data_IF_273349430924
#
_entry.id   IF_273349430924
#
_cell.length_a   1.000
_cell.length_b   1.000
_cell.length_c   1.000
_cell.angle_alpha   90.00
_cell.angle_beta   90.00
_cell.angle_gamma   90.00
#
_symmetry.space_group_name_H-M   'P 1'
#
loop_
_entity.id
_entity.type
_entity.pdbx_description
1 polymer ?
#
# COMPACT_ATOMS: atom_id res chain seq x y z
N UNK A 1 60.75 -2.41 6.70
CA UNK A 1 59.89 -1.63 5.96
C UNK A 1 58.59 -1.44 6.75
N UNK A 2 57.99 -0.27 7.12
CA UNK A 2 56.88 -0.16 7.81
C UNK A 2 55.54 0.58 6.88
N UNK A 3 54.78 -0.35 6.91
CA UNK A 3 53.42 -0.16 6.69
C UNK A 3 52.69 1.35 6.98
N UNK A 4 52.75 2.15 6.07
CA UNK A 4 51.97 3.35 6.45
C UNK A 4 50.82 3.41 6.26
N UNK A 5 50.18 3.50 7.69
CA UNK A 5 48.78 3.30 8.40
C UNK A 5 47.88 4.46 7.20
N UNK A 6 47.32 4.16 6.15
CA UNK A 6 46.21 5.35 5.35
C UNK A 6 45.44 6.12 5.95
N UNK A 7 46.07 7.64 6.66
CA UNK A 7 45.24 8.28 7.32
C UNK A 7 43.91 8.68 7.13
N UNK A 8 43.01 8.37 7.52
CA UNK A 8 41.29 8.39 7.24
C UNK A 8 41.41 10.37 7.32
N UNK A 9 40.84 10.46 5.34
CA UNK A 9 40.85 11.29 5.18
C UNK A 9 39.47 12.18 5.55
N UNK A 10 39.19 12.88 7.27
CA UNK A 10 38.06 13.08 7.63
C UNK A 10 37.18 14.63 6.63
N UNK A 11 37.94 15.16 5.71
CA UNK A 11 37.65 16.18 4.76
C UNK A 11 36.86 15.77 3.30
N UNK A 12 37.76 14.57 2.96
CA UNK A 12 36.96 14.06 1.51
C UNK A 12 35.82 13.40 2.17
N UNK A 13 35.18 12.58 3.60
CA UNK A 13 34.62 12.04 3.63
C UNK A 13 33.04 13.09 4.07
N UNK A 14 33.38 14.34 4.76
CA UNK A 14 32.98 15.42 5.14
C UNK A 14 31.69 16.10 4.03
N UNK A 15 32.47 15.74 2.76
CA UNK A 15 32.68 16.56 1.52
C UNK A 15 31.61 15.47 0.35
N UNK A 16 31.70 14.40 0.74
CA UNK A 16 30.97 13.07 0.27
C UNK A 16 29.35 12.65 1.07
N UNK A 17 29.27 13.17 2.14
CA UNK A 17 28.31 13.10 3.29
C UNK A 17 27.73 14.21 2.58
N UNK A 18 27.89 15.56 3.05
CA UNK A 18 27.49 16.83 2.49
C UNK A 18 26.69 16.64 1.51
N UNK A 19 27.44 16.37 0.21
CA UNK A 19 26.58 15.63 -1.33
C UNK A 19 25.65 14.95 -1.75
N UNK A 20 25.93 13.70 -0.39
CA UNK A 20 24.72 12.92 -0.57
C UNK A 20 23.54 13.19 0.27
N UNK A 21 23.21 13.55 1.84
CA UNK A 21 22.33 14.67 1.63
C UNK A 21 21.47 15.49 1.41
N UNK A 22 22.60 16.00 0.64
CA UNK A 22 22.08 17.41 -0.58
C UNK A 22 21.47 16.51 -1.59
N UNK A 23 21.54 15.26 -1.86
CA UNK A 23 21.90 14.62 -2.90
C UNK A 23 20.19 14.02 -2.64
N UNK A 24 20.39 13.56 -1.51
CA UNK A 24 19.01 12.77 -0.77
C UNK A 24 17.75 13.93 -0.55
N UNK A 25 17.99 15.52 0.10
CA UNK A 25 17.22 16.24 0.14
C UNK A 25 16.76 16.28 -0.92
N UNK A 26 17.47 16.83 -2.25
CA UNK A 26 16.59 16.87 -3.43
C UNK A 26 15.80 16.12 -4.22
N UNK A 27 16.32 14.60 -3.95
CA UNK A 27 15.37 13.34 -4.06
C UNK A 27 13.96 13.95 -3.35
N UNK A 28 13.54 13.81 -1.92
CA UNK A 28 13.03 14.13 -1.32
C UNK A 28 11.83 14.98 -1.44
N UNK A 29 12.69 16.42 -1.75
CA UNK A 29 12.11 17.01 -2.53
C UNK A 29 11.20 17.36 -3.65
N UNK A 30 11.59 16.33 -5.12
CA UNK A 30 11.15 16.30 -6.12
C UNK A 30 10.11 15.29 -5.70
N UNK A 31 9.95 13.85 -4.60
CA UNK A 31 9.14 12.84 -4.29
C UNK A 31 8.10 13.59 -4.02
N UNK A 32 7.91 14.85 -2.69
CA UNK A 32 7.20 15.09 -2.22
C UNK A 32 6.54 16.54 -3.05
N UNK A 33 7.17 17.06 -3.74
CA UNK A 33 6.77 18.25 -4.66
C UNK A 33 5.66 17.13 -5.68
N UNK A 34 5.75 16.30 -6.68
CA UNK A 34 5.32 15.59 -7.45
C UNK A 34 4.15 15.18 -6.86
N UNK A 35 3.95 14.21 -5.49
CA UNK A 35 2.88 14.54 -4.54
C UNK A 35 2.21 15.05 -4.44
N UNK A 36 2.12 16.45 -3.89
CA UNK A 36 1.41 17.53 -3.69
C UNK A 36 0.95 18.27 -5.47
N UNK A 37 1.45 18.11 -6.26
CA UNK A 37 1.30 18.45 -7.61
C UNK A 37 0.19 17.52 -8.02
N UNK A 38 0.25 16.37 -7.65
CA UNK A 38 -0.83 15.25 -8.16
C UNK A 38 -1.58 15.35 -8.16
N UNK A 39 -2.02 15.49 -6.47
CA UNK A 39 -2.96 15.84 -5.82
C UNK A 39 -4.12 17.00 -6.37
N UNK A 40 -3.54 17.95 -6.82
CA UNK A 40 -4.05 19.59 -7.29
C UNK A 40 -4.79 18.71 -8.83
N UNK A 41 -4.33 17.48 -9.27
CA UNK A 41 -4.92 17.27 -10.60
C UNK A 41 -5.58 16.21 -10.96
N UNK A 42 -6.86 16.30 -11.01
CA UNK A 42 -8.02 15.21 -10.86
C UNK A 42 -7.98 13.93 -11.58
N UNK A 43 -7.16 13.88 -12.94
CA UNK A 43 -6.78 12.87 -13.89
C UNK A 43 -5.34 12.65 -13.37
N UNK A 44 -4.13 13.00 -12.74
CA UNK A 44 -3.51 12.69 -11.85
C UNK A 44 -3.50 11.90 -11.00
N UNK A 45 -4.58 12.18 -9.76
CA UNK A 45 -5.56 11.08 -8.91
C UNK A 45 -5.55 9.68 -9.14
N UNK A 46 -6.74 10.17 -10.06
CA UNK A 46 -7.07 9.06 -10.48
C UNK A 46 -6.08 8.32 -11.75
N UNK A 47 -5.25 8.26 -12.55
CA UNK A 47 -4.38 7.72 -13.17
C UNK A 47 -3.12 7.03 -11.89
N UNK A 48 -3.31 7.79 -11.36
CA UNK A 48 -1.94 7.23 -9.63
C UNK A 48 -2.84 5.87 -8.99
N UNK A 49 -4.00 6.12 -8.70
CA UNK A 49 -4.61 5.21 -8.13
C UNK A 49 -5.11 3.85 -8.88
N UNK A 50 -4.94 3.67 -10.19
CA UNK A 50 -5.71 2.82 -10.73
C UNK A 50 -3.84 2.34 -11.17
N UNK A 51 -2.93 3.10 -11.37
CA UNK A 51 -1.59 2.65 -11.98
C UNK A 51 -1.26 1.92 -10.30
N UNK A 52 -1.18 2.04 -9.38
CA UNK A 52 -1.02 1.57 -8.02
C UNK A 52 -1.48 0.29 -7.93
N UNK A 53 -2.81 0.03 -8.44
CA UNK A 53 -4.12 -1.14 -8.18
C UNK A 53 -3.32 -2.61 -9.41
N UNK A 54 -3.11 -1.49 -11.05
CA UNK A 54 -2.57 -2.90 -11.93
C UNK A 54 -1.37 -3.21 -11.94
N UNK A 55 -0.53 -1.97 -12.39
CA UNK A 55 0.80 -1.88 -12.45
C UNK A 55 1.62 -2.43 -11.34
N UNK A 56 0.83 -2.00 -10.21
CA UNK A 56 1.80 -2.77 -9.10
C UNK A 56 0.97 -3.43 -8.24
N UNK A 57 0.32 -4.25 -8.66
CA UNK A 57 -0.60 -5.32 -7.74
C UNK A 57 -0.99 -4.92 -6.48
N UNK A 58 -1.45 -3.72 -6.39
CA UNK A 58 -1.23 -2.92 -4.94
C UNK A 58 -2.17 -2.33 -4.40
N UNK A 59 -3.45 -2.54 -4.43
CA UNK A 59 -4.73 -2.17 -4.01
C UNK A 59 -4.44 -1.56 -2.29
N UNK A 60 -3.40 -2.36 -1.51
CA UNK A 60 -3.44 -1.54 -0.06
C UNK A 60 -2.76 0.20 -0.51
N UNK A 61 -1.80 0.17 -0.79
CA UNK A 61 -1.30 1.44 -1.25
C UNK A 61 -1.76 2.52 -1.98
N UNK A 62 -2.70 2.00 -2.93
CA UNK A 62 -3.55 2.64 -3.96
C UNK A 62 -4.49 3.62 -2.88
N UNK A 63 -5.32 3.06 -1.82
CA UNK A 63 -5.56 3.97 -0.56
C UNK A 63 -5.10 4.67 0.05
N UNK A 64 -3.83 4.83 0.24
CA UNK A 64 -2.73 6.35 0.24
C UNK A 64 -3.68 7.74 -0.08
N UNK A 65 -4.01 7.74 -1.76
CA UNK A 65 -4.87 8.40 -2.60
C UNK A 65 -6.43 9.00 -2.04
N UNK A 66 -6.68 8.24 -1.08
CA UNK A 66 -8.40 8.03 -1.55
C UNK A 66 -9.05 8.84 0.30
N UNK A 67 -10.31 9.39 0.28
CA UNK A 67 -10.48 10.46 1.47
C UNK A 67 -10.56 9.53 2.74
N UNK A 68 -9.57 8.54 3.19
CA UNK A 68 -9.37 7.56 4.25
C UNK A 68 -7.87 8.57 4.87
N UNK A 69 -7.56 8.62 3.56
CA UNK A 69 -6.21 9.61 3.92
C UNK A 69 -5.90 11.00 4.30
N UNK A 70 -7.21 11.97 3.74
CA UNK A 70 -7.90 13.24 4.35
C UNK A 70 -7.20 13.60 5.69
N UNK A 71 -7.32 13.07 6.83
CA UNK A 71 -7.37 13.64 8.61
C UNK A 71 -6.41 12.99 8.80
N UNK A 72 -6.04 11.74 8.95
CA UNK A 72 -4.91 10.78 8.99
C UNK A 72 -4.04 10.11 7.88
N UNK A 73 -2.78 9.86 8.42
CA UNK A 73 -1.71 9.12 7.46
C UNK A 73 -2.67 7.92 7.53
N UNK A 74 -2.65 7.56 5.93
CA UNK A 74 -3.54 6.05 6.49
C UNK A 74 -3.49 4.42 7.19
N UNK A 75 -2.16 4.80 7.38
CA UNK A 75 -1.62 3.75 8.30
C UNK A 75 -2.09 3.68 9.99
N UNK A 76 -2.22 5.26 10.55
CA UNK A 76 -3.21 5.63 11.65
C UNK A 76 -4.58 5.43 11.72
N UNK A 77 -5.08 5.78 10.00
CA UNK A 77 -6.39 4.82 10.06
C UNK A 77 -6.79 3.43 10.86
N UNK A 78 -5.67 3.22 9.62
CA UNK A 78 -5.36 0.93 10.31
C UNK A 78 -5.21 1.21 11.42
N UNK A 79 -4.14 1.84 12.21
CA UNK A 79 -4.15 1.50 13.43
C UNK A 79 -5.30 1.93 14.66
N UNK A 80 -6.27 3.39 14.32
CA UNK A 80 -7.25 3.13 15.39
C UNK A 80 -8.06 2.11 15.08
N UNK A 81 -8.70 2.10 13.69
CA UNK A 81 -9.88 1.18 12.60
C UNK A 81 -9.80 -0.40 13.67
N UNK A 82 -8.96 -1.19 12.99
CA UNK A 82 -8.85 -2.16 12.78
C UNK A 82 -7.74 -2.95 14.24
N UNK A 83 -6.35 -2.28 14.65
CA UNK A 83 -5.36 -2.74 15.19
C UNK A 83 -5.64 -2.48 16.92
N UNK A 84 -5.88 -1.19 17.16
CA UNK A 84 -6.03 -0.67 18.67
C UNK A 84 -7.15 -1.55 19.36
N UNK A 85 -8.10 -1.76 18.32
CA UNK A 85 -9.50 -2.41 19.29
C UNK A 85 -9.06 -4.01 19.76
N UNK A 86 -7.92 -4.31 19.11
CA UNK A 86 -7.71 -5.75 18.94
C UNK A 86 -6.25 -5.69 20.11
N UNK A 87 -5.54 -4.72 20.18
CA UNK A 87 -4.69 -4.70 21.23
C UNK A 87 -5.14 -4.69 22.39
N UNK A 88 -6.08 -3.91 22.59
CA UNK A 88 -6.49 -3.19 23.23
C UNK A 88 -8.17 -3.61 23.60
N UNK A 89 -8.33 -5.41 24.19
CA UNK A 89 -9.55 -5.91 24.39
C UNK A 89 -9.93 -6.34 26.03
N UNK A 90 -10.43 -6.24 25.82
CA UNK A 90 -11.37 -7.39 27.95
C UNK A 90 -10.36 -6.94 28.72
N UNK A 91 -10.01 -5.45 28.55
CA UNK A 91 -9.56 -5.01 29.90
C UNK A 91 -7.87 -5.21 29.38
N UNK A 92 -7.41 -5.61 28.92
CA UNK A 92 -5.95 -6.45 28.55
C UNK A 92 -5.35 -5.90 27.66
N UNK A 93 -3.89 -5.49 27.58
CA UNK A 93 -2.63 -4.99 26.44
C UNK A 93 -2.18 -5.95 25.99
N UNK A 94 -2.22 -6.57 24.98
CA UNK A 94 -1.90 -7.84 24.26
C UNK A 94 -0.30 -6.92 23.39
N UNK A 95 -0.10 -5.72 23.62
CA UNK A 95 1.03 -5.39 22.98
C UNK A 95 2.42 -5.22 24.17
N UNK A 96 1.61 -5.42 24.96
CA UNK A 96 3.06 -5.27 26.38
C UNK A 96 4.00 -6.35 26.22
N UNK A 97 4.75 -5.90 26.84
CA UNK A 97 6.30 -6.90 26.82
C UNK A 97 6.03 -8.22 27.69
N UNK A 98 5.16 -8.01 28.68
CA UNK A 98 4.47 -8.99 30.34
C UNK A 98 3.59 -10.02 29.17
N UNK A 99 3.21 -10.07 27.68
CA UNK A 99 2.89 -11.09 27.53
C UNK A 99 3.26 -12.07 26.51
N UNK A 100 4.69 -11.32 25.73
CA UNK A 100 5.72 -12.39 24.98
C UNK A 100 6.02 -13.56 25.80
N UNK A 101 5.59 -14.61 25.46
CA UNK A 101 6.21 -15.79 25.56
C UNK A 101 7.81 -15.80 25.12
N UNK A 102 8.55 -17.19 25.64
CA UNK A 102 10.15 -17.40 25.17
C UNK A 102 10.48 -17.37 23.90
N UNK A 103 9.79 -18.05 22.83
CA UNK A 103 9.59 -17.93 21.37
C UNK A 103 9.66 -16.71 20.95
N UNK A 104 8.86 -15.17 21.51
CA UNK A 104 8.62 -14.30 20.90
C UNK A 104 9.77 -13.54 21.28
N UNK A 105 10.44 -13.39 22.07
CA UNK A 105 11.60 -12.61 23.46
C UNK A 105 12.92 -13.21 22.38
N UNK A 106 12.98 -14.61 22.32
CA UNK A 106 13.83 -15.68 21.46
C UNK A 106 13.93 -15.34 19.91
N UNK A 107 12.98 -14.92 18.61
CA UNK A 107 12.71 -15.35 17.04
C UNK A 107 13.75 -14.44 17.23
N UNK A 108 14.54 -15.16 15.76
CA UNK A 108 15.62 -14.33 15.09
C UNK A 108 15.35 -13.98 13.50
N UNK A 109 13.90 -13.72 13.49
CA UNK A 109 12.89 -13.71 12.62
C UNK A 109 12.55 -14.82 11.53
N UNK A 110 13.19 -16.05 12.15
CA UNK A 110 12.88 -17.13 11.64
C UNK A 110 10.98 -17.60 11.60
N UNK A 111 10.72 -17.33 13.06
CA UNK A 111 8.96 -17.53 13.12
C UNK A 111 7.90 -16.70 12.70
N UNK A 112 8.56 -15.20 12.60
CA UNK A 112 8.15 -14.13 11.96
C UNK A 112 7.97 -14.23 10.51
N UNK A 113 9.00 -15.09 9.90
CA UNK A 113 8.96 -15.30 8.34
C UNK A 113 7.99 -16.60 8.12
N UNK A 114 8.30 -17.39 9.01
CA UNK A 114 7.24 -18.43 8.90
C UNK A 114 5.47 -18.02 8.83
N UNK A 115 5.48 -17.05 9.88
CA UNK A 115 3.91 -16.31 10.10
C UNK A 115 3.67 -15.76 8.81
N UNK A 116 4.53 -14.96 8.30
CA UNK A 116 4.14 -14.16 6.85
C UNK A 116 4.05 -15.33 5.84
N UNK A 117 4.87 -16.32 5.60
CA UNK A 117 4.15 -17.96 4.58
C UNK A 117 2.86 -18.24 5.08
N UNK A 118 2.59 -18.39 6.38
CA UNK A 118 1.27 -18.78 6.91
C UNK A 118 -0.20 -18.02 6.65
N UNK A 119 0.57 -16.80 6.27
CA UNK A 119 -0.66 -15.76 6.45
C UNK A 119 -0.81 -15.59 4.83
N UNK A 120 -0.05 -15.75 3.61
CA UNK A 120 0.25 -15.64 2.25
C UNK A 120 -1.12 -15.77 1.74
N UNK A 121 -1.78 -17.15 2.08
CA UNK A 121 -2.82 -17.88 1.32
C UNK A 121 -3.99 -17.06 1.79
N UNK A 122 -4.19 -16.64 2.88
CA UNK A 122 -5.00 -15.99 3.41
C UNK A 122 -5.14 -14.53 3.16
N UNK A 123 -4.03 -13.91 3.12
CA UNK A 123 -4.19 -12.25 2.17
C UNK A 123 -4.29 -12.81 0.42
N UNK A 124 -4.16 -13.68 0.08
CA UNK A 124 -4.79 -13.88 -1.59
C UNK A 124 -5.64 -14.52 -1.91
N UNK A 125 -6.67 -15.64 -0.56
CA UNK A 125 -8.17 -15.48 -0.48
C UNK A 125 -8.64 -14.24 0.06
N UNK A 126 -8.73 -13.20 0.71
CA UNK A 126 -9.29 -11.98 1.22
C UNK A 126 -9.49 -11.29 -0.38
N UNK A 127 -8.17 -10.89 -0.90
CA UNK A 127 -8.26 -10.21 -2.29
C UNK A 127 -8.98 -10.67 -3.38
N UNK A 128 -8.59 -12.18 -3.55
CA UNK A 128 -9.49 -12.89 -4.08
C UNK A 128 -11.32 -12.66 -4.28
N UNK A 129 -11.54 -12.61 -2.70
CA UNK A 129 -12.90 -12.45 -2.33
C UNK A 129 -13.14 -11.18 -2.63
N UNK A 130 -13.12 -10.30 -1.84
CA UNK A 130 -13.68 -8.72 -1.70
C UNK A 130 -12.52 -7.67 -2.21
N UNK A 131 -11.68 -7.78 -3.08
CA UNK A 131 -11.06 -7.13 -3.79
C UNK A 131 -10.66 -6.08 -2.83
N UNK A 132 -10.52 -4.40 -3.27
CA UNK A 132 -10.11 -3.61 -1.90
C UNK A 132 -11.24 -3.04 -2.05
N UNK A 133 -12.38 -3.07 -2.37
CA UNK A 133 -13.68 -2.00 -2.39
C UNK A 133 -14.17 -2.76 -1.38
N UNK A 134 -14.21 -4.17 -0.66
CA UNK A 134 -14.49 -4.23 0.95
C UNK A 134 -13.61 -4.49 1.60
N UNK A 135 -12.20 -3.40 2.17
CA UNK A 135 -11.34 -3.31 2.76
C UNK A 135 -11.76 -4.08 4.17
N UNK A 136 -12.90 -3.18 4.78
CA UNK A 136 -13.52 -3.36 6.48
C UNK A 136 -13.24 -5.39 6.45
N UNK A 137 -13.70 -6.06 5.44
CA UNK A 137 -13.65 -7.57 5.55
C UNK A 137 -12.23 -7.65 5.47
N UNK A 138 -11.65 -7.44 4.71
CA UNK A 138 -9.74 -7.70 4.37
C UNK A 138 -9.33 -7.15 5.53
N UNK A 139 -9.17 -6.39 6.20
CA UNK A 139 -8.24 -6.16 7.49
C UNK A 139 -8.72 -6.86 8.98
N UNK A 140 -10.42 -7.09 9.17
CA UNK A 140 -10.83 -7.89 10.12
C UNK A 140 -10.57 -8.86 10.07
N UNK A 141 -10.83 -9.75 8.40
CA UNK A 141 -10.44 -10.88 8.64
C UNK A 141 -8.98 -11.66 8.53
N UNK A 142 -7.96 -10.67 8.02
CA UNK A 142 -6.33 -11.04 8.42
C UNK A 142 -6.47 -10.75 9.71
N UNK A 143 -6.74 -9.50 9.86
CA UNK A 143 -6.33 -9.59 11.54
C UNK A 143 -6.93 -10.76 12.84
N UNK A 144 -8.20 -11.08 12.38
CA UNK A 144 -8.31 -12.40 12.98
C UNK A 144 -7.60 -13.39 12.74
N UNK A 145 -7.27 -13.99 11.99
CA UNK A 145 -6.20 -14.92 11.07
C UNK A 145 -4.81 -15.08 11.38
N UNK A 146 -4.28 -13.84 11.63
CA UNK A 146 -3.01 -13.57 11.98
C UNK A 146 -2.96 -13.60 13.35
N UNK A 147 -3.87 -13.34 14.89
CA UNK A 147 -3.48 -13.23 15.59
C UNK A 147 -3.43 -14.97 16.01
N UNK A 148 -4.93 -15.43 15.71
CA UNK A 148 -5.07 -16.89 15.84
C UNK A 148 -3.83 -18.19 15.26
N UNK A 149 -2.82 -17.64 13.68
CA UNK A 149 -1.62 -18.11 13.47
C UNK A 149 -0.67 -17.97 14.18
N UNK A 150 -0.59 -16.79 14.86
CA UNK A 150 0.64 -16.29 15.65
C UNK A 150 0.55 -17.07 17.09
N UNK A 151 -0.36 -16.88 17.83
CA UNK A 151 -0.48 -17.80 19.03
C UNK A 151 -0.23 -19.29 18.68
N UNK A 152 -0.60 -20.03 17.87
CA UNK A 152 -0.01 -21.45 17.36
C UNK A 152 1.21 -21.36 17.06
N UNK A 153 1.48 -20.35 16.80
CA UNK A 153 3.23 -20.43 15.95
C UNK A 153 3.84 -20.01 17.25
N UNK A 154 3.80 -19.29 17.78
CA UNK A 154 4.71 -18.36 19.15
C UNK A 154 4.55 -18.92 20.49
N UNK A 155 3.19 -19.58 20.73
CA UNK A 155 2.22 -19.94 22.08
C UNK A 155 2.21 -18.86 22.93
N UNK A 156 2.14 -17.46 22.55
CA UNK A 156 1.62 -16.47 22.97
C UNK A 156 0.37 -15.74 22.43
N UNK A 157 0.21 -14.07 23.46
CA UNK A 157 -1.09 -13.95 22.32
C UNK A 157 -0.90 -12.09 22.44
N UNK A 158 0.70 -11.90 22.58
CA UNK A 158 1.35 -10.74 22.64
C UNK A 158 0.85 -10.27 20.81
N UNK A 159 0.65 -9.57 20.45
CA UNK A 159 0.14 -8.41 19.17
C UNK A 159 0.41 -7.05 19.34
N UNK A 160 0.70 -6.33 18.68
CA UNK A 160 0.80 -4.92 17.83
C UNK A 160 1.30 -4.98 16.63
N UNK A 161 1.25 -3.25 16.58
CA UNK A 161 0.92 -3.08 15.13
C UNK A 161 2.33 -3.31 14.23
N UNK A 162 3.56 -3.54 14.78
CA UNK A 162 4.37 -3.95 14.22
C UNK A 162 4.21 -5.21 13.66
N UNK A 163 3.84 -6.14 14.28
CA UNK A 163 3.51 -7.66 14.10
C UNK A 163 2.29 -7.76 12.68
N UNK A 164 1.30 -6.37 12.78
CA UNK A 164 0.49 -6.22 11.70
C UNK A 164 0.97 -6.36 10.78
N UNK A 165 1.61 -4.74 10.30
CA UNK A 165 2.38 -3.75 9.70
C UNK A 165 3.43 -5.05 9.03
N UNK A 166 4.21 -5.57 9.79
CA UNK A 166 4.96 -6.86 8.87
C UNK A 166 5.00 -7.73 7.76
N UNK A 167 4.03 -8.55 8.86
CA UNK A 167 3.59 -9.39 7.80
C UNK A 167 2.44 -8.82 6.74
N UNK A 168 1.56 -7.98 6.75
CA UNK A 168 0.45 -7.76 6.19
C UNK A 168 1.57 -7.06 4.59
N UNK A 169 2.23 -5.83 5.01
CA UNK A 169 3.21 -5.17 3.87
C UNK A 169 3.95 -6.40 3.07
N UNK A 170 4.29 -7.43 3.93
CA UNK A 170 5.14 -8.33 3.36
C UNK A 170 4.35 -9.01 2.14
N UNK A 171 2.96 -9.75 2.53
CA UNK A 171 1.79 -10.44 2.10
C UNK A 171 1.50 -9.49 0.54
N UNK A 172 1.32 -7.97 1.02
CA UNK A 172 0.93 -7.38 -0.38
C UNK A 172 2.15 -7.22 -1.22
N UNK A 173 3.57 -7.06 -0.62
CA UNK A 173 4.78 -7.14 -2.06
C UNK A 173 4.37 -9.08 -2.48
N UNK A 174 4.82 -9.61 -1.94
CA UNK A 174 4.53 -10.89 -2.48
C UNK A 174 3.65 -11.03 -3.66
N UNK A 175 2.50 -10.53 -3.07
CA UNK A 175 1.04 -10.37 -4.44
C UNK A 175 0.95 -9.41 -5.46
N UNK A 176 2.16 -8.71 -5.23
CA UNK A 176 2.51 -7.52 -6.16
C UNK A 176 3.60 -8.68 -7.11
N UNK A 177 4.48 -9.39 -6.73
CA UNK A 177 5.50 -9.82 -7.55
C UNK A 177 5.24 -10.84 -7.99
N UNK A 178 4.16 -11.74 -6.93
CA UNK A 178 2.88 -12.94 -8.64
C UNK A 178 2.45 -12.37 -9.30
N UNK A 179 2.08 -11.39 -8.99
CA UNK A 179 1.69 -10.82 -10.70
C UNK A 179 2.89 -9.65 -11.51
N UNK A 180 3.68 -9.30 -11.36
CA UNK A 180 4.58 -8.43 -11.82
C UNK A 180 5.87 -9.15 -12.18
N UNK A 181 5.85 -10.62 -11.16
CA UNK A 181 7.31 -10.74 -11.39
C UNK A 181 8.20 -10.32 -10.50
N UNK A 182 9.77 -10.91 -10.24
CA UNK A 182 10.49 -10.39 -9.78
C UNK A 182 12.01 -10.23 -10.45
N UNK A 183 12.99 -8.77 -10.05
CA UNK A 183 13.87 -9.07 -11.30
C UNK A 183 15.02 -10.27 -10.25
N UNK A 184 16.10 -10.07 -10.92
CA UNK A 184 17.47 -11.01 -9.82
C UNK A 184 17.76 -9.84 -8.60
N UNK A 185 18.05 -10.02 -7.57
CA UNK A 185 18.69 -9.16 -6.48
C UNK A 185 19.59 -9.90 -6.17
N UNK A 186 20.86 -8.31 -6.50
CA UNK A 186 22.47 -8.45 -5.99
C UNK A 186 22.49 -8.27 -4.41
N UNK A 187 23.43 -8.59 -3.23
CA UNK A 187 24.02 -7.74 -2.18
C UNK A 187 24.43 -6.69 -2.54
N UNK A 188 24.10 -5.60 -2.24
CA UNK A 188 25.12 -4.35 -3.00
C UNK A 188 26.47 -4.07 -2.81
N UNK A 189 26.62 -5.09 -1.44
CA UNK A 189 28.16 -4.58 -1.02
C UNK A 189 29.16 -6.08 -1.52
N UNK A 190 28.61 -7.44 -1.64
CA UNK A 190 29.24 -8.00 -2.30
C UNK A 190 29.41 -8.34 -3.58
N UNK A 191 27.96 -8.16 -4.27
CA UNK A 191 27.61 -8.94 -5.41
C UNK A 191 27.21 -9.86 -5.71
N UNK A 192 27.03 -10.73 -4.62
CA UNK A 192 26.31 -12.10 -4.39
C UNK A 192 24.75 -12.28 -4.70
N UNK A 193 23.90 -12.96 -5.67
CA UNK A 193 23.00 -13.13 -5.68
C UNK A 193 22.12 -13.45 -4.99
N UNK A 194 21.22 -12.64 -4.64
CA UNK A 194 19.93 -13.22 -3.27
C UNK A 194 19.00 -14.01 -3.88
N UNK A 195 18.84 -13.26 -5.19
CA UNK A 195 17.12 -14.12 -5.49
C UNK A 195 17.52 -14.31 -7.15
N UNK A 196 16.57 -15.16 -7.64
CA UNK A 196 16.55 -15.57 -9.01
C UNK A 196 15.14 -14.63 -9.73
N UNK A 197 15.17 -14.44 -11.15
CA UNK A 197 14.10 -13.14 -11.70
C UNK A 197 13.00 -14.14 -11.45
N UNK A 198 11.91 -14.47 -11.53
CA UNK A 198 10.36 -15.16 -11.26
C UNK A 198 9.36 -14.21 -12.39
N UNK A 199 8.88 -14.82 -13.22
CA UNK A 199 7.98 -14.49 -14.44
C UNK A 199 6.53 -14.36 -13.26
N UNK A 200 5.95 -12.92 -13.56
CA UNK A 200 4.96 -12.60 -13.21
C UNK A 200 3.60 -12.89 -14.19
N UNK A 201 2.33 -13.60 -13.44
CA UNK A 201 1.23 -13.80 -14.04
C UNK A 201 1.14 -12.96 -15.36
N UNK A 202 1.18 -11.35 -15.33
CA UNK A 202 1.11 -10.11 -16.28
C UNK A 202 1.93 -11.00 -17.69
N UNK A 203 3.20 -11.20 -17.34
CA UNK A 203 4.48 -11.72 -18.63
C UNK A 203 3.95 -13.01 -19.14
N UNK A 204 3.14 -14.00 -18.24
CA UNK A 204 2.50 -14.62 -18.91
C UNK A 204 1.91 -14.68 -19.40
N UNK A 205 0.22 -13.79 -19.38
CA UNK A 205 -0.95 -13.25 -20.10
C UNK A 205 -0.38 -12.37 -21.15
N UNK A 206 0.52 -11.53 -20.99
CA UNK A 206 0.58 -10.37 -22.05
C UNK A 206 2.12 -10.58 -22.73
N UNK A 207 3.13 -11.43 -22.22
CA UNK A 207 4.56 -11.35 -22.34
C UNK A 207 5.28 -10.73 -21.56
N UNK A 208 6.80 -10.82 -22.14
CA UNK A 208 7.35 -10.68 -21.65
C UNK A 208 7.94 -8.64 -21.37
N UNK A 209 7.45 -8.46 -22.65
CA UNK A 209 7.94 -7.26 -23.02
C UNK A 209 6.32 -6.23 -22.29
N UNK A 210 5.83 -6.51 -21.34
CA UNK A 210 4.24 -6.01 -21.35
C UNK A 210 3.90 -4.89 -20.75
N UNK A 211 3.37 -3.89 -21.22
CA UNK A 211 3.30 -2.79 -20.08
C UNK A 211 1.80 -2.09 -20.31
N UNK A 212 1.34 -1.98 -19.50
CA UNK A 212 -0.09 -1.09 -18.34
C UNK A 212 -0.18 0.36 -19.29
N UNK A 213 -0.51 0.67 -20.00
CA UNK A 213 -1.41 2.15 -20.49
C UNK A 213 -2.54 2.80 -19.70
N UNK A 214 -2.03 3.64 -18.94
CA UNK A 214 -3.48 3.84 -17.65
C UNK A 214 -3.35 5.74 -18.46
N UNK A 215 -4.32 5.66 -18.76
CA UNK A 215 -4.69 7.02 -19.16
C UNK A 215 -6.70 7.49 -18.94
N UNK A 216 -6.40 8.64 -18.10
CA UNK A 216 -7.47 9.35 -18.29
C UNK A 216 -8.64 9.72 -19.12
N UNK A 217 -9.61 9.49 -19.74
CA UNK A 217 -9.95 10.03 -21.17
C UNK A 217 -10.83 10.79 -21.16
N UNK A 218 -11.47 10.88 -19.84
CA UNK A 218 -13.35 11.87 -19.48
C UNK A 218 -12.77 12.44 -17.90
N UNK A 219 -13.26 13.70 -18.06
CA UNK A 219 -13.44 13.91 -16.51
C UNK A 219 -14.86 15.14 -16.56
N UNK A 220 -15.77 14.64 -15.42
CA UNK A 220 -17.18 14.56 -15.90
C UNK A 220 -17.30 15.56 -14.47
N UNK A 221 -17.51 16.91 -14.39
CA UNK A 221 -18.23 17.89 -13.14
C UNK A 221 -19.20 16.77 -12.74
N UNK A 222 -19.76 16.16 -11.59
CA UNK A 222 -20.74 15.85 -10.77
C UNK A 222 -21.45 17.39 -9.86
N UNK A 223 -23.13 17.00 -9.50
CA UNK A 223 -23.30 18.07 -9.06
C UNK A 223 -22.93 17.64 -7.14
N UNK A 224 -22.50 18.14 -6.95
CA UNK A 224 -21.98 18.28 -5.61
C UNK A 224 -22.69 18.11 -4.70
N UNK A 225 -23.97 18.87 -4.86
CA UNK A 225 -25.45 19.09 -3.66
C UNK A 225 -26.26 17.79 -3.94
N UNK A 226 -26.27 17.00 -5.29
CA UNK A 226 -27.01 16.59 -5.05
C UNK A 226 -25.88 14.23 -4.68
N UNK A 227 -24.41 14.73 -4.88
CA UNK A 227 -23.25 13.91 -4.38
C UNK A 227 -23.94 13.90 -2.89
N UNK A 228 -23.53 14.98 -2.18
CA UNK A 228 -23.79 14.94 -0.64
C UNK A 228 -25.17 14.55 -0.23
N UNK A 229 -26.27 14.37 -0.90
CA UNK A 229 -27.60 14.06 -0.66
C UNK A 229 -27.54 12.34 -0.71
N UNK A 230 -26.54 11.98 -0.81
CA UNK A 230 -26.26 9.80 -0.80
C UNK A 230 -25.25 9.65 -0.95
N UNK A 231 -24.26 10.68 -0.44
CA UNK A 231 -22.78 10.73 0.26
C UNK A 231 -23.26 9.49 1.48
N UNK A 232 -22.54 8.41 2.05
CA UNK A 232 -22.31 7.80 3.50
C UNK A 232 -21.95 8.73 4.33
N UNK A 233 -22.70 9.88 4.76
CA UNK A 233 -21.98 10.86 5.93
C UNK A 233 -21.67 10.43 6.86
N UNK A 234 -21.98 8.91 7.53
CA UNK A 234 -21.12 8.30 8.71
C UNK A 234 -19.89 7.98 8.19
N UNK A 235 -20.41 7.22 6.98
CA UNK A 235 -18.86 6.26 6.81
C UNK A 235 -17.86 7.59 6.61
N UNK A 236 -17.55 8.95 5.89
CA UNK A 236 -16.66 9.93 5.61
C UNK A 236 -16.56 10.35 7.19
N UNK A 237 -17.49 10.62 7.61
CA UNK A 237 -17.15 11.53 9.34
C UNK A 237 -16.21 10.31 9.63
N UNK A 238 -16.78 9.14 9.96
CA UNK A 238 -15.19 8.08 10.28
C UNK A 238 -13.56 8.06 9.48
N UNK A 239 -13.37 8.81 8.64
CA UNK A 239 -12.70 9.03 7.55
C UNK A 239 -11.69 10.62 8.75
N UNK A 240 -12.79 11.50 9.46
CA UNK A 240 -12.30 12.86 9.44
C UNK A 240 -12.93 13.80 8.20
N UNK A 241 -13.58 13.10 7.81
CA UNK A 241 -14.32 14.48 6.10
C UNK A 241 -15.66 14.90 6.82
N UNK A 242 -16.01 15.65 6.68
CA UNK A 242 -17.20 16.79 7.12
C UNK A 242 -17.83 16.31 5.16
N UNK A 243 -18.89 16.18 5.13
CA UNK A 243 -19.60 16.38 3.61
C UNK A 243 -19.59 17.74 3.06
N UNK A 244 -19.80 18.66 4.02
CA UNK A 244 -19.79 20.08 4.16
C UNK A 244 -18.52 20.67 3.66
N UNK A 245 -17.64 20.22 4.23
CA UNK A 245 -16.19 20.24 3.19
C UNK A 245 -15.58 20.28 2.01
N UNK A 246 -16.48 19.49 0.93
CA UNK A 246 -16.49 18.59 0.06
C UNK A 246 -17.33 20.06 -0.71
N UNK A 247 -15.97 20.94 -1.40
CA UNK A 247 -15.95 21.69 -2.80
C UNK A 247 -16.17 21.61 -3.80
N UNK A 248 -16.22 20.29 -4.42
CA UNK A 248 -16.12 19.60 -6.00
C UNK A 248 -16.10 18.31 -6.22
N UNK A 249 -17.28 17.80 -7.07
CA UNK A 249 -16.92 16.20 -7.37
C UNK A 249 -16.78 16.08 -8.47
N UNK A 250 -15.46 15.52 -9.14
CA UNK A 250 -15.50 15.03 -10.39
C UNK A 250 -15.28 13.30 -10.85
N UNK A 251 -16.26 12.61 -11.86
CA UNK A 251 -15.81 11.71 -12.49
C UNK A 251 -14.70 11.90 -13.25
N UNK A 252 -13.82 10.78 -12.90
CA UNK A 252 -12.43 10.28 -13.94
C UNK A 252 -12.67 9.13 -14.67
N UNK A 253 -13.32 8.93 -15.70
CA UNK A 253 -13.10 7.73 -16.23
C UNK A 253 -11.20 7.61 -16.90
N UNK A 254 -10.91 6.25 -15.88
CA UNK A 254 -9.45 5.60 -16.63
C UNK A 254 -9.75 4.51 -17.21
N UNK A 255 -8.88 4.47 -18.56
CA UNK A 255 -8.75 3.09 -19.39
C UNK A 255 -7.49 2.90 -18.92
N UNK A 256 -7.18 1.38 -18.94
CA UNK A 256 -6.22 0.24 -18.53
C UNK A 256 -6.32 -0.08 -20.13
N UNK A 257 -5.01 -0.05 -20.98
CA UNK A 257 -4.68 -0.60 -22.18
C UNK A 257 -3.76 -1.77 -22.07
N UNK A 258 -3.52 -2.83 -22.70
CA UNK A 258 -1.63 -3.22 -23.29
C UNK A 258 -2.16 -3.28 -24.94
N UNK A 259 -0.91 -2.22 -25.76
CA UNK A 259 -0.77 -1.89 -26.46
C UNK A 259 -2.48 -1.30 -26.70
N UNK A 260 -3.28 -1.90 -28.34
CA UNK A 260 -4.01 -1.39 -28.58
C UNK A 260 -5.31 -2.01 -28.31
N UNK A 261 -4.88 -2.95 -27.04
CA UNK A 261 -6.24 -3.56 -26.40
C UNK A 261 -6.39 -2.88 -24.57
N UNK A 262 -7.78 -3.02 -24.82
CA UNK A 262 -8.39 -2.03 -23.84
C UNK A 262 -8.79 -3.25 -22.55
N UNK A 263 -7.95 -3.37 -21.78
CA UNK A 263 -8.15 -4.46 -20.95
C UNK A 263 -9.32 -3.84 -19.84
N UNK A 264 -8.83 -2.51 -18.98
CA UNK A 264 -10.05 -2.26 -18.15
C UNK A 264 -10.78 -0.93 -18.86
N UNK A 265 -12.10 -0.20 -17.98
CA UNK A 265 -12.03 1.09 -17.96
C UNK A 265 -13.13 0.96 -16.51
N UNK A 266 -12.63 1.91 -16.14
CA UNK A 266 -13.42 2.37 -15.06
C UNK A 266 -13.94 3.97 -14.13
N UNK A 267 -14.70 4.35 -13.82
CA UNK A 267 -14.47 5.42 -13.35
C UNK A 267 -14.48 5.79 -11.71
N UNK A 268 -13.86 6.51 -12.11
CA UNK A 268 -12.85 7.10 -10.44
C UNK A 268 -14.15 8.35 -9.88
N UNK A 269 -14.76 8.26 -8.62
CA UNK A 269 -15.08 9.51 -8.55
C UNK A 269 -13.97 9.93 -7.37
N UNK A 270 -14.09 11.33 -7.32
CA UNK A 270 -12.86 12.25 -6.82
C UNK A 270 -13.56 13.31 -5.87
N UNK A 271 -13.40 13.52 -4.85
CA UNK A 271 -13.45 14.83 -4.06
C UNK A 271 -12.52 16.07 -4.06
N UNK A 272 -13.04 16.88 -3.76
CA UNK A 272 -12.03 18.07 -3.67
C UNK A 272 -12.10 18.55 -2.21
N UNK A 273 -11.70 18.51 -1.63
CA UNK A 273 -11.75 18.65 -0.33
C UNK A 273 -9.96 19.94 0.01
N UNK A 274 -10.64 21.29 0.44
CA UNK A 274 -10.03 22.74 -0.01
C UNK A 274 -9.40 22.76 -1.09
N UNK A 275 -8.11 22.07 -1.50
CA UNK A 275 -7.10 22.07 -2.81
C UNK A 275 -6.85 21.27 -3.42
N UNK A 276 -6.88 20.12 -2.59
CA UNK A 276 -6.29 18.56 -3.33
C UNK A 276 -7.74 17.88 -3.27
N UNK A 277 -7.72 16.70 -4.61
CA UNK A 277 -8.49 15.77 -5.17
C UNK A 277 -8.49 14.92 -4.21
N UNK A 278 -9.24 13.38 -3.71
CA UNK A 278 -8.85 12.41 -3.08
C UNK A 278 -10.20 11.37 -3.82
N UNK A 279 -9.69 10.56 -4.01
CA UNK A 279 -10.12 9.10 -4.35
C UNK A 279 -11.75 8.51 -3.47
N UNK A 280 -12.84 9.23 -3.91
CA UNK A 280 -13.94 8.45 -2.83
C UNK A 280 -13.99 7.03 -3.15
N UNK A 281 -13.55 6.23 -2.19
CA UNK A 281 -13.04 4.79 -2.35
C UNK A 281 -14.86 4.14 -1.76
N UNK A 282 -16.05 5.08 -1.26
CA UNK A 282 -17.01 4.51 -1.15
C UNK A 282 -17.64 4.83 -2.54
N UNK A 283 -17.95 5.57 -3.58
CA UNK A 283 -18.33 5.35 -4.59
C UNK A 283 -17.42 4.62 -6.40
N UNK A 284 -15.90 4.36 -5.91
CA UNK A 284 -15.27 3.93 -6.78
C UNK A 284 -15.33 2.02 -6.46
N UNK A 285 -16.13 1.81 -7.73
CA UNK A 285 -15.76 0.53 -7.67
C UNK A 285 -14.46 -0.38 -8.56
N UNK A 286 -13.63 -0.75 -8.03
CA UNK A 286 -12.29 -1.02 -8.48
C UNK A 286 -12.18 -2.71 -8.89
N UNK A 287 -13.66 -3.39 -8.78
CA UNK A 287 -13.73 -4.52 -9.10
C UNK A 287 -13.18 -5.24 -10.72
N UNK A 288 -13.66 -4.36 -11.44
CA UNK A 288 -12.91 -4.53 -13.18
C UNK A 288 -11.48 -5.10 -13.07
N UNK A 289 -10.67 -3.56 -12.17
CA UNK A 289 -9.39 -3.82 -12.61
C UNK A 289 -8.36 -5.33 -11.51
N UNK A 290 -9.05 -6.01 -11.05
CA UNK A 290 -9.25 -7.48 -10.70
C UNK A 290 -9.22 -8.67 -12.02
N UNK A 291 -9.85 -8.12 -12.99
CA UNK A 291 -10.74 -9.34 -13.68
C UNK A 291 -9.04 -9.26 -15.01
N UNK A 292 -8.06 -9.23 -15.33
CA UNK A 292 -6.96 -9.45 -16.10
C UNK A 292 -6.16 -10.43 -15.52
N UNK A 293 -6.57 -10.48 -14.40
CA UNK A 293 -5.49 -11.99 -14.10
C UNK A 293 -6.26 -12.98 -13.29
N UNK A 294 -7.52 -12.91 -12.85
CA UNK A 294 -8.52 -14.08 -12.61
C UNK A 294 -9.00 -14.99 -13.77
N UNK A 295 -8.50 -16.31 -13.80
CA UNK A 295 -9.26 -16.83 -14.63
C UNK A 295 -10.58 -17.96 -14.32
#
# INVERSE_FOLDING_TARGET
MANKEKGFNIKIYAVISFIAVAASLLVICMLTFNAKYTAFHPEKVAEGFVATIVSGGDGYNAYKNTVLSKNDKYGDFIRKNYIEPVVTRDGKNYSDDSVKGEKTLGDDGSLSGELIEKMYPVYEELINKYGWDDYDSIFSGYIERLIAVREELFGDSFFNDEVFFSTFEANVARFSELLTGTDEVFDENTGVKLSDECKGIYEELYGEDYRFIIAAENIREEDTEDYKKTADTEKLLSYGVNADDIDDVLTVTVKVSESDTVLAEIDVTLLKIGRSYYVDNTKTDTSALYTFYVK
#
